data_IF_773090058748
#
_entry.id   IF_773090058748
#
_cell.length_a   1.000
_cell.length_b   1.000
_cell.length_c   1.000
_cell.angle_alpha   90.00
_cell.angle_beta   90.00
_cell.angle_gamma   90.00
#
_symmetry.space_group_name_H-M   'P 1'
#
loop_
_entity.id
_entity.type
_entity.pdbx_description
1 polymer ?
#
# COMPACT_ATOMS: atom_id res chain seq x y z
N UNK A 1 -42.73 41.93 -43.85
CA UNK A 1 -41.42 41.85 -43.22
C UNK A 1 -41.52 40.48 -42.30
N UNK A 2 -41.34 38.86 -43.25
CA UNK A 2 -41.56 37.90 -41.97
C UNK A 2 -39.85 38.08 -41.49
N UNK A 3 -40.00 37.69 -40.22
CA UNK A 3 -38.80 37.56 -39.70
C UNK A 3 -38.27 36.12 -39.31
N UNK A 4 -37.46 35.21 -39.91
CA UNK A 4 -36.96 34.39 -40.17
C UNK A 4 -36.00 34.15 -38.91
N UNK A 5 -36.57 33.29 -38.14
CA UNK A 5 -35.91 33.12 -37.00
C UNK A 5 -35.18 31.86 -37.19
N UNK A 6 -33.55 31.88 -36.82
CA UNK A 6 -32.91 30.88 -36.83
C UNK A 6 -32.24 30.16 -35.11
N UNK A 7 -32.98 28.80 -35.11
CA UNK A 7 -32.75 28.22 -34.13
C UNK A 7 -30.97 27.71 -34.16
N UNK A 8 -30.39 27.78 -33.59
CA UNK A 8 -28.90 27.77 -33.30
C UNK A 8 -29.12 26.21 -32.35
N UNK A 9 -29.02 25.22 -32.86
CA UNK A 9 -28.90 23.61 -32.30
C UNK A 9 -27.49 23.63 -31.47
N UNK A 10 -27.60 23.82 -29.87
CA UNK A 10 -26.02 23.44 -29.50
C UNK A 10 -25.65 22.34 -30.25
N UNK A 11 -24.37 22.23 -30.23
CA UNK A 11 -23.41 21.13 -30.97
C UNK A 11 -23.08 20.73 -29.45
N UNK A 12 -24.09 19.71 -29.09
CA UNK A 12 -23.05 18.75 -27.70
C UNK A 12 -21.87 17.85 -27.74
N UNK A 13 -20.96 18.79 -27.43
CA UNK A 13 -19.49 17.91 -27.64
C UNK A 13 -19.89 16.51 -26.43
N UNK A 14 -19.57 15.16 -26.87
CA UNK A 14 -20.07 14.35 -26.51
C UNK A 14 -18.61 14.19 -26.18
N UNK A 15 -17.93 14.20 -25.21
CA UNK A 15 -16.62 13.80 -24.48
C UNK A 15 -16.86 11.87 -24.71
N UNK A 16 -16.22 11.28 -25.10
CA UNK A 16 -15.62 10.08 -25.50
C UNK A 16 -14.88 10.34 -23.81
N UNK A 17 -15.33 9.70 -22.86
CA UNK A 17 -14.69 9.23 -21.55
C UNK A 17 -14.48 7.97 -21.98
N UNK A 18 -12.87 7.55 -22.52
CA UNK A 18 -12.85 6.25 -22.25
C UNK A 18 -12.94 5.73 -21.16
N UNK A 19 -13.53 5.16 -20.66
CA UNK A 19 -13.00 3.77 -19.85
C UNK A 19 -12.00 3.21 -18.98
N UNK A 20 -11.42 3.87 -18.42
CA UNK A 20 -9.51 3.86 -17.95
C UNK A 20 -10.00 2.12 -16.92
N UNK A 21 -9.55 1.94 -17.45
CA UNK A 21 -9.37 0.28 -16.82
C UNK A 21 -9.12 0.28 -15.32
N UNK A 22 -10.10 0.04 -14.57
CA UNK A 22 -9.32 -0.35 -12.95
C UNK A 22 -8.76 -1.50 -12.90
N UNK A 23 -7.90 -1.48 -12.19
CA UNK A 23 -6.70 -2.79 -11.62
C UNK A 23 -7.85 -3.32 -10.79
N UNK A 24 -7.24 -4.82 -10.77
CA UNK A 24 -7.54 -5.90 -10.24
C UNK A 24 -6.51 -5.90 -9.23
N UNK A 25 -6.89 -6.47 -8.10
CA UNK A 25 -5.79 -6.70 -6.60
C UNK A 25 -6.27 -7.70 -6.31
N UNK A 26 -5.60 -8.66 -5.92
CA UNK A 26 -5.34 -10.15 -5.49
C UNK A 26 -4.59 -10.12 -4.26
N UNK A 27 -4.98 -10.80 -3.01
CA UNK A 27 -4.71 -10.64 -1.91
C UNK A 27 -4.48 -11.64 -1.25
N UNK A 28 -2.97 -12.58 -1.20
CA UNK A 28 -3.12 -13.99 -0.62
C UNK A 28 -2.08 -13.80 0.67
N UNK A 29 -2.86 -14.79 1.46
CA UNK A 29 -2.48 -15.26 2.67
C UNK A 29 -1.65 -16.28 2.82
N UNK A 30 -0.40 -16.40 2.48
CA UNK A 30 0.42 -17.41 2.40
C UNK A 30 1.22 -17.38 4.02
N UNK A 31 0.74 -17.01 5.45
CA UNK A 31 1.41 -17.16 6.70
C UNK A 31 0.98 -18.76 6.85
N UNK A 32 1.21 -19.20 8.03
CA UNK A 32 0.40 -20.21 8.60
C UNK A 32 -0.18 -19.67 9.92
N UNK A 33 -0.55 -18.67 10.20
CA UNK A 33 -1.33 -17.68 10.87
C UNK A 33 -2.65 -17.07 10.08
N UNK A 34 -4.16 -16.80 10.50
CA UNK A 34 -4.92 -16.27 10.52
C UNK A 34 -3.99 -14.60 10.21
N UNK A 35 -4.47 -13.58 8.77
CA UNK A 35 -4.36 -12.52 9.28
C UNK A 35 -5.69 -11.80 8.67
N UNK A 36 -5.54 -10.40 9.08
CA UNK A 36 -6.95 -9.41 8.84
C UNK A 36 -6.01 -8.74 7.52
N UNK A 37 -5.94 -8.98 6.34
CA UNK A 37 -5.42 -7.32 5.27
C UNK A 37 -6.47 -6.58 5.57
N UNK A 38 -5.70 -5.36 5.35
CA UNK A 38 -6.54 -4.14 4.71
C UNK A 38 -6.38 -3.21 3.39
N UNK A 39 -7.04 -2.92 3.05
CA UNK A 39 -7.03 -1.53 2.02
C UNK A 39 -7.51 -0.78 1.77
N UNK A 40 -6.88 0.41 1.57
CA UNK A 40 -7.58 1.87 1.50
C UNK A 40 -7.06 2.69 0.18
N UNK A 41 -7.75 3.27 -0.54
CA UNK A 41 -9.60 3.61 -0.46
C UNK A 41 -10.26 2.54 -0.90
N UNK A 42 -10.08 1.45 -1.71
CA UNK A 42 -11.09 0.56 -1.94
C UNK A 42 -10.31 -0.70 -1.35
N UNK A 43 -11.29 -1.78 -0.89
CA UNK A 43 -11.69 -2.94 -0.66
C UNK A 43 -12.20 -2.92 1.16
N UNK A 44 -11.51 -1.81 1.96
CA UNK A 44 -11.40 -1.72 3.02
C UNK A 44 -10.74 -3.11 4.05
N UNK A 45 -11.43 -4.23 4.31
CA UNK A 45 -10.73 -4.92 5.10
C UNK A 45 -11.51 -6.33 5.71
N UNK A 46 -11.00 -7.47 5.16
CA UNK A 46 -11.41 -8.67 5.47
C UNK A 46 -10.62 -9.56 6.52
N UNK A 47 -11.20 -11.06 7.05
CA UNK A 47 -10.21 -12.07 7.48
C UNK A 47 -9.99 -12.95 6.82
N UNK A 48 -8.69 -13.32 6.84
CA UNK A 48 -8.18 -14.29 5.38
C UNK A 48 -7.38 -15.04 6.47
N UNK A 49 -7.87 -16.46 6.52
CA UNK A 49 -7.05 -17.98 6.95
C UNK A 49 -5.79 -18.33 6.08
N UNK A 50 -5.04 -19.07 6.60
CA UNK A 50 -4.07 -19.44 5.91
C UNK A 50 -4.22 -20.24 4.07
N UNK A 51 -3.58 -19.78 2.72
CA UNK A 51 -3.85 -20.31 2.02
C UNK A 51 -5.43 -19.60 1.55
N UNK A 52 -6.03 -18.78 2.39
CA UNK A 52 -7.12 -17.76 1.31
C UNK A 52 -6.62 -16.46 1.11
N UNK A 53 -7.13 -16.27 -0.21
CA UNK A 53 -7.17 -14.76 -0.77
C UNK A 53 -8.20 -13.83 -1.09
N UNK A 54 -8.36 -12.68 -1.43
CA UNK A 54 -9.23 -11.93 -1.38
C UNK A 54 -9.11 -10.71 -2.77
N UNK A 55 -10.20 -10.91 -3.55
CA UNK A 55 -10.06 -9.94 -4.74
C UNK A 55 -10.26 -8.68 -4.58
N UNK A 56 -10.11 -7.44 -4.96
CA UNK A 56 -11.36 -6.45 -5.14
C UNK A 56 -10.60 -5.29 -6.45
N UNK A 57 -11.34 -4.36 -6.97
CA UNK A 57 -10.64 -3.71 -7.87
C UNK A 57 -10.66 -2.04 -7.30
N UNK A 58 -9.70 -1.40 -7.75
CA UNK A 58 -9.46 -0.19 -7.95
C UNK A 58 -9.31 0.18 -9.28
N UNK A 59 -10.43 1.63 -8.88
CA UNK A 59 -10.06 2.58 -10.16
C UNK A 59 -8.86 3.38 -10.41
N UNK A 60 -8.59 2.93 -12.05
CA UNK A 60 -7.75 3.76 -12.63
C UNK A 60 -7.71 5.89 -12.06
N UNK A 61 -6.59 6.16 -11.11
CA UNK A 61 -6.39 7.22 -10.98
C UNK A 61 -6.10 7.53 -9.26
N UNK A 62 -6.61 6.11 -9.41
CA UNK A 62 -6.12 6.04 -7.78
C UNK A 62 -4.85 6.57 -6.91
N UNK A 63 -4.47 7.48 -5.94
CA UNK A 63 -3.22 8.18 -5.76
C UNK A 63 -2.61 7.71 -4.78
N UNK A 64 -3.61 7.51 -3.66
CA UNK A 64 -2.99 7.23 -2.31
C UNK A 64 -3.37 5.87 -2.06
N UNK A 65 -3.02 4.96 -2.63
CA UNK A 65 -3.63 3.62 -2.25
C UNK A 65 -2.68 2.96 -1.15
N UNK A 66 -3.27 2.24 -0.65
CA UNK A 66 -2.31 1.47 0.66
C UNK A 66 -2.89 0.09 0.80
N UNK A 67 -1.96 -1.03 0.62
CA UNK A 67 -2.55 -2.68 1.37
C UNK A 67 -1.91 -2.79 2.21
N UNK A 68 -2.21 -3.52 3.21
CA UNK A 68 -1.05 -4.27 4.54
C UNK A 68 -2.16 -5.60 5.38
N UNK A 69 -0.99 -5.98 6.00
CA UNK A 69 -1.77 -7.11 6.55
C UNK A 69 -2.06 -6.34 8.43
N UNK A 70 -3.15 -6.84 8.89
CA UNK A 70 -3.13 -7.14 10.69
C UNK A 70 -2.99 -8.24 11.28
N UNK A 71 -2.43 -8.21 12.42
CA UNK A 71 -1.97 -9.48 13.14
C UNK A 71 -2.61 -9.40 14.53
N UNK A 72 -3.17 -10.06 15.12
CA UNK A 72 -3.81 -10.12 16.36
C UNK A 72 -5.27 -9.56 16.68
N UNK A 73 -5.75 -9.88 15.80
CA UNK A 73 -7.39 -9.05 15.85
C UNK A 73 -8.24 -9.94 16.42
N UNK A 74 -9.26 -9.00 17.22
CA UNK A 74 -10.94 -9.41 17.37
C UNK A 74 -11.63 -8.42 17.22
N UNK A 75 -12.32 -8.60 16.13
CA UNK A 75 -13.72 -8.01 15.98
C UNK A 75 -14.89 -8.56 16.25
N UNK A 76 -15.84 -7.87 16.41
CA UNK A 76 -17.49 -8.14 17.18
C UNK A 76 -18.32 -8.81 15.65
N UNK A 77 -19.44 -9.06 15.43
CA UNK A 77 -20.19 -9.35 14.56
C UNK A 77 -20.60 -7.76 14.22
N UNK A 78 -20.31 -6.40 14.36
CA UNK A 78 -20.50 -5.57 14.01
C UNK A 78 -18.95 -5.02 12.94
N UNK A 79 -17.91 -5.22 13.11
CA UNK A 79 -16.71 -5.51 12.75
C UNK A 79 -15.81 -4.61 13.31
N UNK A 80 -16.31 -4.21 14.84
CA UNK A 80 -15.56 -3.76 15.85
C UNK A 80 -14.84 -4.15 16.66
N UNK A 81 -13.50 -3.63 16.61
CA UNK A 81 -12.24 -4.21 17.68
C UNK A 81 -11.48 -3.69 17.66
N UNK A 82 -9.83 -4.27 17.87
CA UNK A 82 -8.85 -4.12 17.62
C UNK A 82 -7.97 -5.55 16.95
N UNK A 83 -6.80 -4.25 16.73
CA UNK A 83 -5.33 -5.34 16.15
C UNK A 83 -4.46 -5.03 16.60
N UNK A 84 -3.43 -5.55 17.41
CA UNK A 84 -2.20 -5.66 17.75
C UNK A 84 -1.03 -4.66 16.51
N UNK A 85 -1.31 -5.35 15.77
CA UNK A 85 -0.49 -4.15 14.47
C UNK A 85 -1.65 -4.10 13.31
N UNK A 86 -1.30 -2.82 13.09
CA UNK A 86 -2.35 -2.42 11.54
C UNK A 86 -3.10 -2.41 12.11
N UNK A 87 -3.85 -1.57 13.03
CA UNK A 87 -5.22 -1.44 13.25
C UNK A 87 -5.45 -0.01 12.56
N UNK A 88 -6.89 -0.07 12.47
CA UNK A 88 -7.18 1.00 11.37
C UNK A 88 -8.74 1.74 12.05
N UNK A 89 -8.32 1.91 13.50
CA UNK A 89 -9.60 2.29 14.14
C UNK A 89 -10.16 1.55 14.63
N UNK A 90 -9.88 0.50 14.93
CA UNK A 90 -10.74 -0.89 16.16
C UNK A 90 -11.99 -1.40 14.97
N UNK A 91 -11.72 -1.17 13.33
CA UNK A 91 -12.94 -1.59 11.98
C UNK A 91 -12.16 -2.75 11.53
N UNK A 92 -13.56 -3.79 10.91
CA UNK A 92 -12.66 -4.78 10.79
C UNK A 92 -12.64 -4.06 8.94
N UNK A 93 -13.42 -3.55 8.70
CA UNK A 93 -13.48 -2.78 7.15
C UNK A 93 -12.56 -1.25 7.42
N UNK A 94 -11.71 -1.07 7.04
CA UNK A 94 -10.79 -0.02 6.99
C UNK A 94 -11.47 1.22 6.02
N UNK A 95 -11.30 2.41 6.81
CA UNK A 95 -11.56 3.56 5.89
C UNK A 95 -10.56 4.45 6.28
N UNK A 96 -9.14 4.49 7.14
CA UNK A 96 -8.31 5.19 7.41
C UNK A 96 -7.02 4.28 7.21
N UNK A 97 -5.95 4.58 7.29
CA UNK A 97 -4.58 3.98 7.16
C UNK A 97 -4.36 3.21 8.52
N UNK A 98 -3.60 2.38 8.89
CA UNK A 98 -3.58 1.52 10.20
C UNK A 98 -2.14 2.13 11.10
N UNK A 99 -2.29 1.58 12.02
CA UNK A 99 -1.38 2.32 12.82
C UNK A 99 -0.06 1.44 12.73
N UNK A 100 0.82 1.87 13.12
CA UNK A 100 2.57 1.20 12.63
C UNK A 100 2.73 0.24 14.12
N UNK A 101 3.54 -0.90 14.16
CA UNK A 101 4.25 -1.08 12.92
C UNK A 101 3.31 -1.79 11.42
N UNK A 102 3.17 -1.60 10.37
CA UNK A 102 2.58 -2.21 9.19
C UNK A 102 3.27 -2.20 7.72
N UNK A 103 3.86 -3.37 7.55
CA UNK A 103 4.40 -3.58 6.16
C UNK A 103 3.50 -2.91 5.02
N UNK A 104 3.95 -1.89 4.18
CA UNK A 104 3.07 -1.28 3.36
C UNK A 104 3.31 -1.74 1.80
N UNK A 105 2.39 -2.43 1.19
CA UNK A 105 2.46 -2.27 -0.49
C UNK A 105 1.78 -0.70 -0.41
N UNK A 106 2.25 0.12 -1.51
CA UNK A 106 1.81 1.83 -1.34
C UNK A 106 1.20 1.93 -3.01
N UNK A 107 0.72 2.38 -3.56
CA UNK A 107 0.34 2.38 -4.77
C UNK A 107 -0.17 3.51 -5.60
N UNK A 108 -0.29 4.17 -6.94
CA UNK A 108 -0.52 5.27 -7.42
C UNK A 108 -0.52 4.68 -8.60
N UNK A 109 -2.55 4.92 -9.31
CA UNK A 109 -2.51 3.94 -10.64
C UNK A 109 -3.03 5.32 -11.64
N UNK A 110 -2.43 4.71 -12.91
CA UNK A 110 -2.34 5.56 -13.72
C UNK A 110 -1.93 7.38 -13.68
N UNK A 111 -0.73 7.41 -13.56
CA UNK A 111 0.04 8.38 -13.05
C UNK A 111 0.75 9.14 -14.50
N UNK A 112 1.70 9.93 -14.15
CA UNK A 112 2.40 10.20 -15.01
C UNK A 112 2.89 8.96 -16.53
N UNK A 113 2.53 9.46 -17.69
CA UNK A 113 2.79 8.64 -18.72
C UNK A 113 2.12 7.53 -18.75
N UNK A 114 1.18 7.57 -18.29
CA UNK A 114 0.25 6.37 -17.88
C UNK A 114 0.72 5.19 -17.09
N UNK A 115 1.30 5.44 -16.34
CA UNK A 115 2.32 3.75 -15.48
C UNK A 115 1.63 4.31 -14.15
N UNK A 116 1.78 2.86 -13.35
CA UNK A 116 0.99 2.93 -12.25
C UNK A 116 2.62 2.80 -10.97
N UNK A 117 2.45 3.47 -10.40
CA UNK A 117 3.56 3.41 -9.59
C UNK A 117 3.19 2.83 -8.40
N UNK A 118 4.31 2.37 -7.82
CA UNK A 118 3.91 1.19 -6.66
C UNK A 118 4.81 1.08 -5.72
N UNK A 119 5.29 0.66 -4.63
CA UNK A 119 6.29 0.55 -3.87
C UNK A 119 6.09 -0.65 -2.16
N UNK A 120 6.71 -1.02 -1.97
CA UNK A 120 7.13 -1.69 -0.32
C UNK A 120 7.68 -0.66 0.55
N UNK A 121 6.70 0.16 1.60
CA UNK A 121 7.05 0.87 2.36
C UNK A 121 7.18 0.03 3.51
N UNK A 122 8.54 0.47 4.58
CA UNK A 122 8.75 0.12 5.85
C UNK A 122 8.98 1.41 6.75
N UNK A 123 8.53 2.46 6.05
CA UNK A 123 8.42 3.76 7.02
C UNK A 123 7.35 3.83 8.06
N UNK A 124 6.31 2.85 8.01
CA UNK A 124 5.93 2.75 9.06
C UNK A 124 5.64 1.48 9.57
N UNK A 125 7.19 0.78 9.27
CA UNK A 125 7.43 -0.27 10.16
C UNK A 125 7.35 -1.35 9.59
N UNK A 126 7.44 -2.55 10.00
CA UNK A 126 7.29 -4.22 9.41
C UNK A 126 7.11 -4.39 10.81
N UNK A 127 5.91 -5.50 9.82
CA UNK A 127 4.97 -6.91 10.71
C UNK A 127 4.82 -7.94 9.96
N UNK A 128 4.69 -8.09 8.92
CA UNK A 128 4.41 -9.70 8.21
C UNK A 128 5.01 -9.12 7.01
N UNK A 129 5.98 -10.27 6.22
CA UNK A 129 6.53 -10.13 5.29
C UNK A 129 5.79 -9.67 3.72
N UNK A 130 6.28 -9.19 2.86
CA UNK A 130 5.04 -8.82 1.96
C UNK A 130 6.08 -8.86 0.69
N UNK A 131 5.45 -9.51 -0.75
CA UNK A 131 5.68 -9.37 -2.28
C UNK A 131 4.28 -8.91 -2.56
N UNK A 132 5.19 -7.84 -3.29
CA UNK A 132 3.92 -6.92 -4.28
C UNK A 132 4.23 -7.04 -5.45
N UNK A 133 3.85 -7.81 -6.56
CA UNK A 133 4.36 -7.87 -8.07
C UNK A 133 2.56 -7.42 -8.47
N UNK A 134 3.25 -7.04 -9.95
CA UNK A 134 1.97 -7.83 -11.32
C UNK A 134 1.44 -9.07 -11.27
N UNK A 135 0.46 -8.85 -11.92
CA UNK A 135 -0.08 -10.21 -12.07
C UNK A 135 0.48 -10.79 -13.23
N UNK A 136 1.27 -10.56 -14.07
CA UNK A 136 2.30 -10.87 -14.82
C UNK A 136 3.03 -10.42 -15.22
N UNK A 137 4.33 -10.35 -14.85
CA UNK A 137 5.51 -9.84 -14.98
C UNK A 137 6.08 -9.41 -16.68
N UNK A 138 6.45 -8.76 -16.84
CA UNK A 138 6.53 -8.43 -18.01
C UNK A 138 7.76 -7.09 -18.50
N UNK A 139 8.67 -7.31 -18.86
CA UNK A 139 10.01 -5.97 -19.26
C UNK A 139 10.44 -5.40 -17.84
N UNK A 140 10.06 -4.05 -17.62
CA UNK A 140 10.36 -3.27 -16.92
C UNK A 140 8.91 -3.42 -15.44
N UNK A 141 8.00 -3.98 -15.57
CA UNK A 141 7.20 -4.14 -14.94
C UNK A 141 7.06 -5.43 -13.69
N UNK A 142 7.90 -5.38 -12.62
CA UNK A 142 8.54 -6.62 -12.06
C UNK A 142 7.97 -6.58 -10.67
N UNK A 143 8.29 -7.21 -9.77
CA UNK A 143 7.93 -7.45 -8.29
C UNK A 143 8.80 -6.79 -7.21
N UNK A 144 8.20 -6.51 -6.42
CA UNK A 144 9.40 -6.07 -5.10
C UNK A 144 8.73 -7.19 -3.92
N UNK A 145 9.96 -7.75 -2.88
CA UNK A 145 9.77 -8.55 -1.77
C UNK A 145 10.45 -7.84 -0.62
N UNK A 146 9.87 -8.12 0.59
CA UNK A 146 10.81 -7.87 1.81
C UNK A 146 10.10 -9.04 2.41
N UNK A 147 10.94 -10.59 3.31
CA UNK A 147 10.53 -11.52 3.60
C UNK A 147 11.68 -11.37 4.52
N UNK A 148 12.16 -10.75 4.89
CA UNK A 148 13.47 -10.91 6.13
C UNK A 148 12.49 -11.21 7.37
N UNK A 149 13.34 -11.57 8.56
CA UNK A 149 12.85 -11.60 9.68
C UNK A 149 13.23 -10.88 10.77
N UNK A 150 12.43 -9.66 10.76
CA UNK A 150 12.53 -8.46 11.22
C UNK A 150 12.15 -8.60 12.87
N UNK A 151 11.18 -9.36 13.58
CA UNK A 151 11.34 -9.45 14.43
C UNK A 151 11.95 -9.81 15.60
N UNK A 152 13.03 -11.17 14.90
CA UNK A 152 13.92 -11.24 15.50
C UNK A 152 15.35 -10.36 15.74
N UNK A 153 15.59 -9.60 14.50
CA UNK A 153 16.86 -8.72 14.68
C UNK A 153 16.60 -6.78 14.65
N UNK A 154 15.32 -6.92 15.24
CA UNK A 154 14.89 -5.48 15.51
C UNK A 154 15.43 -4.92 16.50
N UNK A 155 15.82 -3.39 15.90
CA UNK A 155 16.86 -2.92 17.59
C UNK A 155 15.94 -2.61 18.84
N UNK A 156 16.48 -3.07 19.63
CA UNK A 156 15.60 -2.44 20.85
C UNK A 156 15.27 -1.40 20.97
N UNK A 157 15.50 -0.24 20.49
CA UNK A 157 14.53 0.68 20.32
C UNK A 157 13.63 1.44 19.68
N UNK A 158 13.49 0.22 19.13
CA UNK A 158 12.37 -0.08 17.69
C UNK A 158 11.61 -0.95 17.87
N UNK A 159 11.76 -2.14 18.85
CA UNK A 159 10.59 -2.96 19.00
C UNK A 159 9.50 -3.06 19.43
N UNK A 160 8.60 -3.20 19.03
CA UNK A 160 6.84 -3.34 19.38
C UNK A 160 6.34 -5.14 19.27
N UNK A 161 5.18 -4.62 20.00
CA UNK A 161 4.19 -6.17 20.06
C UNK A 161 4.12 -6.18 18.38
N UNK A 162 3.78 -8.10 17.97
CA UNK A 162 4.12 -8.32 16.48
C UNK A 162 5.42 -7.66 15.65
N UNK A 163 5.71 -6.86 15.94
CA UNK A 163 6.59 -5.97 14.79
C UNK A 163 7.85 -4.98 14.98
N UNK A 164 8.15 -4.73 14.40
CA UNK A 164 9.55 -3.67 14.59
C UNK A 164 9.14 -1.76 13.69
N UNK A 165 8.89 -1.11 14.73
CA UNK A 165 8.54 0.70 14.65
C UNK A 165 9.85 0.78 13.55
N UNK A 166 9.40 1.71 12.58
CA UNK A 166 10.19 3.04 12.10
C UNK A 166 10.77 3.59 13.00
N UNK A 167 11.94 4.06 13.18
CA UNK A 167 12.24 5.37 13.88
C UNK A 167 11.64 6.57 13.95
N UNK A 168 11.22 7.09 13.11
CA UNK A 168 10.29 8.37 12.84
C UNK A 168 8.94 7.65 13.87
N UNK A 169 8.26 6.97 13.66
CA UNK A 169 7.04 6.40 14.77
C UNK A 169 7.48 6.40 16.07
N UNK A 170 9.05 6.07 16.40
CA UNK A 170 9.27 6.02 18.03
C UNK A 170 9.84 7.36 18.36
N UNK A 171 11.14 8.48 17.86
CA UNK A 171 11.63 9.42 17.97
C UNK A 171 10.63 10.69 17.64
N UNK A 172 10.09 10.34 16.48
CA UNK A 172 9.16 11.61 15.72
C UNK A 172 10.08 13.04 15.27
N UNK A 173 11.46 12.98 15.32
CA UNK A 173 11.90 14.20 15.24
C UNK A 173 12.46 14.07 13.21
N UNK A 174 12.68 15.53 12.81
CA UNK A 174 12.87 15.81 11.64
C UNK A 174 14.50 14.87 11.01
N UNK A 175 15.26 14.21 11.54
CA UNK A 175 16.07 13.18 11.40
C UNK A 175 15.87 11.89 11.05
N UNK A 176 14.62 11.59 11.28
CA UNK A 176 14.03 10.52 10.78
C UNK A 176 12.32 10.54 9.96
N UNK A 177 11.86 11.72 10.33
CA UNK A 177 10.46 11.93 9.58
C UNK A 177 11.06 13.02 8.63
N UNK A 178 11.86 13.43 8.16
CA UNK A 178 12.19 14.21 7.28
C UNK A 178 10.95 15.61 6.75
N UNK A 179 10.37 15.78 7.82
CA UNK A 179 9.48 16.67 8.20
C UNK A 179 9.93 18.39 8.05
N UNK A 180 11.41 18.87 7.60
CA UNK A 180 12.11 19.56 7.14
C UNK A 180 13.64 19.38 7.30
N UNK A 181 14.48 20.11 6.74
CA UNK A 181 15.66 19.92 6.37
C UNK A 181 16.16 19.04 5.44
N UNK A 182 17.59 18.77 5.49
CA UNK A 182 18.20 17.13 4.35
C UNK A 182 17.82 15.99 5.37
N UNK A 183 17.27 15.12 4.61
CA UNK A 183 16.69 13.44 4.74
C UNK A 183 17.41 12.70 3.95
N UNK A 184 18.17 12.22 4.44
CA UNK A 184 19.92 10.92 4.34
C UNK A 184 19.27 9.89 5.17
N UNK A 185 19.72 8.97 4.84
CA UNK A 185 19.89 7.24 5.62
C UNK A 185 20.74 7.81 7.04
N UNK A 186 19.43 6.95 8.24
CA UNK A 186 20.36 6.66 9.24
C UNK A 186 20.71 5.47 9.36
N UNK A 187 21.14 5.31 10.38
CA UNK A 187 21.82 3.86 11.13
C UNK A 187 19.91 2.64 10.99
N UNK A 188 19.46 3.25 11.76
CA UNK A 188 18.01 2.58 11.86
C UNK A 188 17.25 2.44 10.17
N UNK A 189 17.57 3.35 9.74
CA UNK A 189 17.05 3.50 8.04
C UNK A 189 18.07 2.25 7.10
N UNK A 190 19.04 2.21 7.22
CA UNK A 190 20.15 1.39 6.96
C UNK A 190 19.85 -0.06 7.66
N UNK A 191 19.24 0.10 8.81
CA UNK A 191 19.22 -1.38 9.07
C UNK A 191 17.74 -2.15 8.27
N UNK A 192 16.86 -1.49 8.25
CA UNK A 192 15.89 -1.91 7.40
C UNK A 192 16.23 -1.96 5.70
N UNK A 193 17.01 -1.52 5.30
CA UNK A 193 17.18 -0.98 3.78
C UNK A 193 18.31 -2.56 3.41
N UNK A 194 18.91 -2.83 4.15
CA UNK A 194 20.05 -4.25 4.36
C UNK A 194 18.94 -5.39 4.14
N UNK A 195 18.21 -5.17 5.13
CA UNK A 195 17.27 -6.82 5.05
C UNK A 195 16.15 -6.67 3.70
N UNK A 196 15.91 -5.32 3.56
CA UNK A 196 14.64 -5.17 2.49
C UNK A 196 15.26 -4.24 1.37
N UNK A 197 16.22 -4.70 0.71
CA UNK A 197 17.15 -3.54 -0.34
C UNK A 197 15.76 -2.50 -0.98
N UNK A 198 14.89 -3.73 -1.62
CA UNK A 198 13.75 -3.02 -2.57
C UNK A 198 12.87 -1.66 -1.98
N UNK A 199 12.79 -1.68 -0.83
CA UNK A 199 11.86 -1.26 0.13
C UNK A 199 12.13 -0.03 0.70
N UNK A 200 11.24 0.80 0.46
CA UNK A 200 11.36 2.16 1.17
C UNK A 200 11.64 2.36 2.43
N UNK A 201 13.11 2.57 3.29
CA UNK A 201 13.50 2.75 4.36
C UNK A 201 13.28 4.28 5.20
N UNK A 202 13.06 4.91 4.47
CA UNK A 202 12.63 6.36 5.35
C UNK A 202 12.03 7.08 4.03
N UNK A 203 11.27 8.23 4.46
CA UNK A 203 10.69 8.71 3.79
C UNK A 203 10.59 9.47 2.17
N UNK A 204 12.31 9.43 2.06
CA UNK A 204 12.92 10.15 0.51
C UNK A 204 13.97 9.06 0.22
N UNK A 205 13.61 7.93 0.05
CA UNK A 205 14.45 6.38 -0.17
C UNK A 205 13.92 6.21 -1.84
N UNK A 206 13.61 7.58 -2.75
CA UNK A 206 13.43 7.19 -3.92
C UNK A 206 13.52 6.64 -5.06
N UNK A 207 15.43 6.64 -4.59
CA UNK A 207 16.35 6.28 -6.13
C UNK A 207 16.16 5.02 -6.78
N UNK A 208 15.48 4.14 -5.19
CA UNK A 208 15.77 2.52 -5.77
C UNK A 208 14.41 1.57 -5.93
N UNK A 209 13.37 2.66 -5.37
CA UNK A 209 12.30 1.73 -4.68
C UNK A 209 10.57 1.90 -5.21
N UNK A 210 10.74 2.99 -5.91
CA UNK A 210 9.53 3.26 -6.71
C UNK A 210 9.43 2.27 -8.04
N UNK A 211 8.82 1.70 -8.14
CA UNK A 211 8.66 0.88 -9.20
C UNK A 211 7.55 0.64 -10.07
N UNK A 212 7.27 0.22 -11.15
CA UNK A 212 6.36 1.40 -12.44
C UNK A 212 5.75 0.03 -13.34
N UNK A 213 4.34 -0.25 -13.59
CA UNK A 213 3.98 -0.92 -14.77
C UNK A 213 2.74 0.26 -15.51
N UNK A 214 2.47 -0.30 -16.56
CA UNK A 214 2.01 0.04 -17.60
C UNK A 214 0.02 0.07 -16.61
N UNK A 215 -0.30 1.22 -17.09
CA UNK A 215 -1.71 1.59 -16.44
C UNK A 215 -2.87 0.21 -16.70
N UNK A 216 -3.25 0.07 -16.23
CA UNK A 216 -4.32 -0.67 -16.22
C UNK A 216 -4.12 -2.25 -15.65
N UNK A 217 -2.91 -2.59 -15.49
CA UNK A 217 -1.86 -3.59 -14.90
C UNK A 217 -2.68 -4.28 -13.65
N UNK A 218 -3.15 -5.57 -13.23
CA UNK A 218 -3.56 -6.34 -12.47
C UNK A 218 -2.16 -6.72 -11.76
N UNK A 219 -2.34 -6.07 -10.33
CA UNK A 219 -1.62 -7.12 -8.50
C UNK A 219 -1.87 -8.28 -8.21
N UNK A 220 -1.19 -8.47 -7.68
CA UNK A 220 -1.17 -9.81 -6.28
C UNK A 220 -0.32 -9.05 -5.20
N UNK A 221 -0.49 -9.25 -4.16
CA UNK A 221 0.17 -8.95 -2.81
C UNK A 221 0.14 -9.96 -1.78
N UNK A 222 1.17 -10.70 -1.74
CA UNK A 222 1.56 -12.23 -1.23
C UNK A 222 2.08 -11.65 0.53
N UNK A 223 1.13 -11.97 1.39
CA UNK A 223 1.72 -11.98 2.92
C UNK A 223 2.29 -13.45 3.09
N UNK A 224 3.69 -13.40 4.02
CA UNK A 224 4.69 -14.64 3.85
C UNK A 224 5.10 -15.17 2.44
N UNK A 225 5.21 -14.38 1.79
CA UNK A 225 5.72 -15.24 0.36
C UNK A 225 6.81 -16.28 0.19
#
# INVERSE_FOLDING_TARGET
MAAISFVLLPLAFLTLLTPHKAATFTIVNNCSDTLWPAAVPYGGGIHLNSGQTWTFEVPSGTTVGRVWARTGCSFDDSGNGHCETGDCGGKLSCAAYGSPPNTLAEFALNEFSNLDLFDISLVDGYNVGINFSPATASGSCQGQQCAADFVRQCPAALKAPGGCNNPCTVFKTDEYCCYSGSCVPTDYSRFFKNLCPDAYSFPKDDQTDTYSCPAGTDYRVTFCP
#
